data_IF_993703676568
#
_entry.id   IF_993703676568
#
_cell.length_a   1.000
_cell.length_b   1.000
_cell.length_c   1.000
_cell.angle_alpha   90.00
_cell.angle_beta   90.00
_cell.angle_gamma   90.00
#
_symmetry.space_group_name_H-M   'P 1'
#
loop_
_entity.id
_entity.type
_entity.pdbx_description
1 polymer ?
#
# COMPACT_ATOMS: atom_id res chain seq x y z
N UNK A 1 -36.85 -16.71 45.39
CA UNK A 1 -38.19 -17.84 44.95
C UNK A 1 -37.86 -18.03 43.95
N UNK A 2 -37.49 -19.44 43.85
CA UNK A 2 -37.10 -20.56 42.97
C UNK A 2 -39.11 -20.56 41.88
N UNK A 3 -38.58 -20.35 40.33
CA UNK A 3 -39.12 -20.94 39.37
C UNK A 3 -39.04 -21.98 37.90
N UNK A 4 -38.57 -23.34 38.35
CA UNK A 4 -38.08 -24.38 37.36
C UNK A 4 -39.26 -24.62 36.05
N UNK A 5 -38.99 -24.42 35.33
CA UNK A 5 -40.37 -24.88 34.08
C UNK A 5 -39.80 -26.10 33.08
N UNK A 6 -40.56 -27.24 33.44
CA UNK A 6 -40.08 -28.32 33.01
C UNK A 6 -40.56 -28.81 31.55
N UNK A 7 -39.67 -28.93 30.46
CA UNK A 7 -40.04 -29.53 29.78
C UNK A 7 -40.94 -30.70 29.28
N UNK A 8 -41.55 -31.14 28.82
CA UNK A 8 -42.45 -32.63 28.82
C UNK A 8 -42.02 -33.20 27.26
N UNK A 9 -41.06 -34.12 27.61
CA UNK A 9 -41.12 -35.12 25.93
C UNK A 9 -42.28 -36.00 25.76
N UNK A 10 -43.15 -35.43 24.88
CA UNK A 10 -44.00 -36.44 24.45
C UNK A 10 -43.27 -38.06 23.22
N UNK A 11 -43.38 -38.56 23.17
CA UNK A 11 -42.89 -39.91 22.72
C UNK A 11 -44.08 -40.66 21.92
N UNK A 12 -44.71 -40.10 21.10
CA UNK A 12 -45.23 -40.94 20.17
C UNK A 12 -45.06 -42.31 19.18
N UNK A 13 -44.86 -43.15 19.61
CA UNK A 13 -44.78 -44.70 19.23
C UNK A 13 -45.98 -44.91 18.18
N UNK A 14 -45.76 -45.38 17.02
CA UNK A 14 -47.09 -45.78 15.85
C UNK A 14 -46.21 -46.84 14.85
N UNK A 15 -46.50 -48.10 15.71
CA UNK A 15 -46.24 -49.06 14.68
C UNK A 15 -47.71 -49.86 13.66
N UNK A 16 -47.14 -49.15 12.28
CA UNK A 16 -48.41 -49.63 11.78
C UNK A 16 -47.38 -50.13 9.95
N UNK A 17 -47.31 -51.52 10.27
CA UNK A 17 -46.91 -51.63 8.91
C UNK A 17 -47.95 -52.36 7.63
N UNK A 18 -47.34 -52.09 5.94
CA UNK A 18 -47.86 -53.14 5.54
C UNK A 18 -47.33 -52.65 3.76
N UNK A 19 -46.53 -53.68 3.79
CA UNK A 19 -46.74 -54.18 2.25
C UNK A 19 -45.85 -53.32 0.97
N UNK A 20 -45.02 -54.03 0.82
CA UNK A 20 -44.27 -54.03 -0.78
C UNK A 20 -44.84 -53.91 -1.86
N UNK A 21 -44.43 -52.32 -2.44
CA UNK A 21 -44.59 -52.87 -4.12
C UNK A 21 -43.30 -52.26 -4.31
N UNK A 22 -42.54 -53.05 -5.15
CA UNK A 22 -41.45 -53.36 -5.99
C UNK A 22 -41.38 -52.01 -6.89
N UNK A 23 -39.33 -52.05 -7.24
CA UNK A 23 -39.24 -51.24 -7.85
C UNK A 23 -38.99 -49.91 -8.15
N UNK A 24 -38.28 -49.25 -8.30
CA UNK A 24 -37.14 -48.79 -8.47
C UNK A 24 -36.23 -47.76 -8.03
N UNK A 25 -35.35 -48.19 -7.65
CA UNK A 25 -34.48 -47.38 -6.70
C UNK A 25 -33.17 -46.79 -8.07
N UNK A 26 -34.02 -45.36 -8.49
CA UNK A 26 -33.52 -44.55 -9.11
C UNK A 26 -32.47 -43.98 -7.91
N UNK A 27 -31.47 -44.18 -7.47
CA UNK A 27 -30.78 -43.86 -7.04
C UNK A 27 -30.80 -42.09 -7.40
N UNK A 28 -31.36 -41.19 -6.80
CA UNK A 28 -30.78 -39.61 -6.76
C UNK A 28 -29.89 -39.46 -5.64
N UNK A 29 -28.41 -39.94 -6.71
CA UNK A 29 -27.37 -39.16 -6.07
C UNK A 29 -27.49 -37.80 -5.57
N UNK A 30 -27.71 -37.88 -4.53
CA UNK A 30 -28.24 -36.34 -4.08
C UNK A 30 -26.44 -35.75 -4.12
N UNK A 31 -26.29 -35.03 -5.28
CA UNK A 31 -24.63 -34.43 -5.01
C UNK A 31 -25.23 -33.48 -4.11
N UNK A 32 -24.65 -33.85 -2.91
CA UNK A 32 -24.42 -32.87 -1.51
C UNK A 32 -23.23 -31.39 -2.60
N UNK A 33 -24.31 -30.30 -2.27
CA UNK A 33 -23.42 -29.32 -2.63
C UNK A 33 -22.58 -28.94 -1.23
N UNK A 34 -21.38 -28.61 -2.25
CA UNK A 34 -19.94 -28.37 -1.69
C UNK A 34 -20.13 -27.14 -0.67
N UNK A 35 -19.36 -27.00 0.29
CA UNK A 35 -19.55 -25.63 1.27
C UNK A 35 -18.91 -24.91 -0.14
N UNK A 36 -19.69 -23.70 0.50
CA UNK A 36 -19.02 -22.31 -0.28
C UNK A 36 -17.23 -22.00 0.38
N UNK A 37 -16.58 -21.18 -1.39
CA UNK A 37 -15.19 -20.83 -0.33
C UNK A 37 -15.78 -19.46 -0.59
N UNK A 38 -15.37 -18.77 0.45
CA UNK A 38 -15.42 -16.99 0.07
C UNK A 38 -13.79 -16.52 0.24
N UNK A 39 -13.78 -14.99 -0.33
CA UNK A 39 -12.45 -14.06 -0.23
C UNK A 39 -13.09 -12.86 -0.13
N UNK A 40 -12.36 -12.29 0.45
CA UNK A 40 -12.45 -10.22 0.53
C UNK A 40 -11.59 -9.97 -0.76
N UNK A 41 -11.71 -9.31 -1.58
CA UNK A 41 -10.98 -8.40 -2.46
C UNK A 41 -11.57 -7.12 -1.96
N UNK A 42 -10.39 -5.73 -2.06
CA UNK A 42 -10.54 -4.83 -1.56
C UNK A 42 -10.11 -3.99 -2.76
N UNK A 43 -11.63 -3.50 -3.46
CA UNK A 43 -11.27 -2.49 -5.22
C UNK A 43 -10.70 -1.39 -4.59
N UNK A 44 -11.05 -0.76 -3.06
CA UNK A 44 -9.97 0.75 -2.35
C UNK A 44 -8.81 0.24 -2.41
N UNK A 45 -7.87 -0.53 -3.24
CA UNK A 45 -6.43 -0.21 -3.11
C UNK A 45 -5.95 -0.52 -1.67
N UNK A 46 -6.69 0.26 -0.62
CA UNK A 46 -5.68 0.09 0.58
C UNK A 46 -7.43 -0.60 1.70
N UNK A 47 -6.29 -1.25 2.80
CA UNK A 47 -7.38 -1.37 3.84
C UNK A 47 -7.27 -0.09 4.79
N UNK A 48 -6.89 1.06 4.62
CA UNK A 48 -6.69 2.13 5.67
C UNK A 48 -7.57 3.13 4.99
N UNK A 49 -7.98 4.31 5.55
CA UNK A 49 -8.63 5.34 5.10
C UNK A 49 -8.88 6.71 6.36
N UNK A 50 -8.88 7.98 6.10
CA UNK A 50 -9.21 8.61 7.32
C UNK A 50 -11.03 8.72 7.82
N UNK A 51 -11.36 9.39 8.37
CA UNK A 51 -12.75 9.50 8.80
C UNK A 51 -13.27 10.62 7.64
N UNK A 52 -14.66 10.10 7.10
CA UNK A 52 -15.56 10.92 6.36
C UNK A 52 -15.08 9.90 4.64
N UNK A 53 -14.11 9.06 4.77
CA UNK A 53 -13.69 8.03 3.77
C UNK A 53 -14.35 6.94 3.50
N UNK A 54 -14.79 6.24 2.55
CA UNK A 54 -14.80 5.13 1.95
C UNK A 54 -14.02 3.68 1.77
N UNK A 55 -14.17 2.55 1.92
CA UNK A 55 -13.50 1.62 1.42
C UNK A 55 -14.55 0.73 0.47
N UNK A 56 -14.42 0.42 -0.62
CA UNK A 56 -15.40 -1.01 -1.11
C UNK A 56 -14.22 -2.67 -1.28
N UNK A 57 -15.57 -3.33 -0.70
CA UNK A 57 -15.13 -4.77 -0.89
C UNK A 57 -15.76 -5.41 -2.11
N UNK A 58 -15.44 -6.41 -2.46
CA UNK A 58 -16.02 -7.31 -3.13
C UNK A 58 -15.97 -8.98 -2.91
N UNK A 59 -16.76 -9.67 -2.68
CA UNK A 59 -16.50 -11.17 -2.53
C UNK A 59 -16.86 -12.04 -3.18
N UNK A 60 -15.70 -12.67 -3.68
CA UNK A 60 -15.55 -13.65 -4.49
C UNK A 60 -15.76 -15.31 -4.08
N UNK A 61 -16.48 -15.71 -4.51
CA UNK A 61 -17.20 -17.59 -4.16
C UNK A 61 -16.89 -18.07 -5.22
N UNK A 62 -15.62 -18.85 -5.00
CA UNK A 62 -15.07 -19.97 -5.91
C UNK A 62 -15.92 -21.55 -6.24
N UNK A 63 -15.41 -21.82 -4.74
CA UNK A 63 -16.72 -23.74 -4.70
C UNK A 63 -17.96 -23.37 -4.16
N UNK A 64 -19.04 -24.51 -4.76
CA UNK A 64 -19.93 -24.02 -4.42
C UNK A 64 -20.49 -22.59 -4.74
N UNK A 65 -21.89 -22.87 -4.44
CA UNK A 65 -22.79 -21.60 -5.13
C UNK A 65 -23.37 -21.08 -3.74
N UNK A 66 -23.27 -19.91 -3.38
CA UNK A 66 -23.91 -19.14 -2.36
C UNK A 66 -25.20 -18.58 -2.63
N UNK A 67 -25.94 -19.17 -1.72
CA UNK A 67 -27.39 -18.87 -1.93
C UNK A 67 -27.73 -17.04 -1.04
N UNK A 68 -26.79 -16.85 -0.37
CA UNK A 68 -26.61 -15.75 0.28
C UNK A 68 -25.13 -15.63 1.10
N UNK A 69 -24.86 -13.80 0.59
CA UNK A 69 -23.72 -13.55 0.83
C UNK A 69 -24.18 -12.35 1.68
N UNK A 70 -23.58 -12.34 3.10
CA UNK A 70 -23.74 -10.53 3.73
C UNK A 70 -22.47 -10.31 4.30
N UNK A 71 -22.28 -9.28 4.94
CA UNK A 71 -21.43 -8.37 5.24
C UNK A 71 -21.41 -7.90 6.60
N UNK A 72 -20.66 -7.97 7.55
CA UNK A 72 -20.72 -7.64 8.94
C UNK A 72 -19.84 -6.76 9.38
N UNK A 73 -19.60 -5.32 10.02
CA UNK A 73 -18.33 -5.07 10.33
C UNK A 73 -18.86 -5.15 12.01
N UNK A 74 -17.94 -5.53 12.51
CA UNK A 74 -17.32 -6.46 14.00
C UNK A 74 -18.67 -7.25 14.60
N UNK A 75 -19.52 -6.75 15.51
CA UNK A 75 -20.60 -7.02 15.74
C UNK A 75 -21.68 -6.62 15.19
N UNK A 76 -21.97 -5.38 14.73
CA UNK A 76 -22.90 -4.54 13.67
C UNK A 76 -23.95 -5.45 12.95
N UNK A 77 -24.93 -4.46 12.38
CA UNK A 77 -25.95 -5.29 11.69
C UNK A 77 -25.18 -5.61 10.40
N UNK A 78 -26.13 -6.61 9.89
CA UNK A 78 -25.54 -7.49 8.45
C UNK A 78 -26.11 -6.54 7.24
N UNK A 79 -25.39 -6.50 6.36
CA UNK A 79 -25.43 -6.21 4.99
C UNK A 79 -25.07 -7.48 3.68
N UNK A 80 -26.11 -7.37 3.08
CA UNK A 80 -26.50 -7.98 1.98
C UNK A 80 -25.88 -7.69 0.41
N UNK A 81 -25.13 -8.43 -0.49
CA UNK A 81 -24.80 -8.11 -1.81
C UNK A 81 -23.73 -8.98 -1.45
N UNK A 82 -22.42 -8.80 -2.99
CA UNK A 82 -21.29 -8.96 -3.52
C UNK A 82 -19.93 -8.11 -3.36
N UNK A 83 -20.73 -6.52 -3.03
CA UNK A 83 -20.21 -5.64 -2.87
C UNK A 83 -20.82 -4.85 -1.96
N UNK A 84 -19.50 -4.30 -0.97
CA UNK A 84 -19.89 -3.62 0.36
C UNK A 84 -19.07 -2.31 0.58
N UNK A 85 -19.54 -1.40 0.93
CA UNK A 85 -18.87 -0.25 0.94
C UNK A 85 -18.82 0.51 2.78
N UNK A 86 -17.92 0.57 3.07
CA UNK A 86 -17.08 0.62 4.39
C UNK A 86 -17.38 2.03 4.37
N UNK A 87 -18.22 3.09 5.22
CA UNK A 87 -18.46 4.31 5.60
C UNK A 87 -17.43 4.42 6.97
N UNK A 88 -16.48 5.13 6.45
CA UNK A 88 -15.49 5.15 8.39
C UNK A 88 -16.26 6.55 9.01
N UNK A 89 -16.32 6.00 9.60
CA UNK A 89 -17.17 7.48 10.76
C UNK A 89 -16.13 8.14 12.08
N UNK A 90 -15.22 7.27 11.79
CA UNK A 90 -14.29 7.61 13.82
C UNK A 90 -12.84 6.65 13.25
N UNK A 91 -12.25 7.28 13.87
CA UNK A 91 -10.82 6.55 14.35
C UNK A 91 -11.05 5.26 15.32
N UNK A 92 -10.25 4.13 14.56
CA UNK A 92 -10.36 2.70 15.13
C UNK A 92 -9.75 1.79 13.73
N UNK A 93 -10.07 0.44 14.75
CA UNK A 93 -9.51 -0.38 13.76
C UNK A 93 -11.18 -1.62 13.69
N UNK A 94 -11.69 -2.15 12.13
CA UNK A 94 -12.26 -2.37 12.25
C UNK A 94 -12.32 -4.04 11.44
N UNK A 95 -13.29 -4.69 11.63
CA UNK A 95 -12.90 -6.02 11.38
C UNK A 95 -14.31 -6.21 10.23
N UNK A 96 -14.19 -6.32 8.91
CA UNK A 96 -14.95 -6.12 7.78
C UNK A 96 -15.24 -7.78 7.78
N UNK A 97 -16.02 -8.05 7.75
CA UNK A 97 -16.28 -9.67 7.71
C UNK A 97 -17.64 -10.33 6.54
N UNK A 98 -16.94 -10.99 5.63
CA UNK A 98 -18.19 -11.27 4.47
C UNK A 98 -18.56 -13.01 4.81
N UNK A 99 -19.66 -13.52 4.88
CA UNK A 99 -20.15 -14.82 5.02
C UNK A 99 -21.17 -15.08 3.86
N UNK A 100 -20.64 -16.13 3.12
CA UNK A 100 -21.48 -16.89 2.59
C UNK A 100 -22.06 -18.19 2.67
N UNK A 101 -23.20 -18.47 2.73
CA UNK A 101 -24.02 -19.62 3.03
C UNK A 101 -24.79 -20.64 1.60
N UNK A 102 -24.88 -21.63 1.67
CA UNK A 102 -25.72 -22.77 0.86
C UNK A 102 -26.16 -23.53 1.90
N UNK A 103 -26.69 -24.77 1.14
CA UNK A 103 -27.19 -26.09 1.60
C UNK A 103 -26.59 -26.44 2.75
N UNK A 104 -25.44 -26.86 2.10
CA UNK A 104 -24.38 -27.37 2.81
C UNK A 104 -23.58 -26.96 4.06
N UNK A 105 -23.49 -25.73 4.48
CA UNK A 105 -23.43 -24.34 5.63
C UNK A 105 -22.95 -23.33 5.52
N UNK A 106 -22.24 -22.58 6.19
CA UNK A 106 -21.45 -21.40 5.89
C UNK A 106 -19.72 -20.83 6.03
N UNK A 107 -19.35 -20.07 5.46
CA UNK A 107 -18.03 -19.83 5.40
C UNK A 107 -17.51 -18.64 5.58
N UNK A 108 -16.64 -18.19 6.05
CA UNK A 108 -16.55 -16.60 6.20
C UNK A 108 -14.95 -16.22 5.81
N UNK A 109 -14.92 -15.05 5.42
CA UNK A 109 -13.69 -14.40 5.65
C UNK A 109 -13.74 -13.31 6.00
N UNK A 110 -12.35 -12.54 6.69
CA UNK A 110 -12.34 -11.31 6.59
C UNK A 110 -11.10 -10.12 7.11
N UNK A 111 -11.08 -8.88 6.73
CA UNK A 111 -10.48 -8.22 6.00
C UNK A 111 -10.19 -7.46 7.41
N UNK A 112 -9.39 -6.59 8.26
CA UNK A 112 -8.99 -5.80 9.00
C UNK A 112 -8.82 -4.03 8.16
N UNK A 113 -9.28 -3.21 8.72
CA UNK A 113 -9.41 -1.85 8.11
C UNK A 113 -8.81 -1.05 9.72
N UNK A 114 -8.00 -0.20 9.04
CA UNK A 114 -7.69 0.84 9.91
C UNK A 114 -7.85 2.40 9.65
N UNK A 115 -8.86 3.02 10.73
CA UNK A 115 -9.67 4.51 10.37
C UNK A 115 -8.41 4.91 10.94
N UNK A 116 -7.88 6.09 10.51
CA UNK A 116 -6.85 7.17 11.18
C UNK A 116 -7.25 8.49 10.71
N UNK A 117 -7.12 9.61 11.21
CA UNK A 117 -7.09 11.08 10.63
C UNK A 117 -5.57 11.44 10.44
N UNK A 118 -4.45 10.46 11.38
CA UNK A 118 -2.85 10.85 10.87
C UNK A 118 -2.81 10.18 9.46
N UNK A 119 -3.47 9.46 8.77
CA UNK A 119 -2.99 9.35 7.61
C UNK A 119 -2.72 9.67 6.62
N UNK A 120 -1.10 9.96 5.83
CA UNK A 120 -1.54 11.00 4.97
C UNK A 120 -2.04 10.55 3.15
N UNK A 121 -2.84 11.80 2.68
CA UNK A 121 -4.04 11.38 1.97
C UNK A 121 -3.08 11.82 0.33
N UNK A 122 -3.99 11.24 -1.07
CA UNK A 122 -3.71 12.24 -1.83
C UNK A 122 -3.85 13.65 -2.25
N UNK A 123 -4.90 13.81 -1.22
CA UNK A 123 -5.64 14.94 -1.26
C UNK A 123 -4.53 16.17 -0.22
N UNK A 124 -3.47 15.49 0.27
CA UNK A 124 -2.75 16.53 0.93
C UNK A 124 -1.41 17.10 0.18
N UNK A 125 -1.32 16.57 -0.86
CA UNK A 125 -0.13 16.49 -1.95
C UNK A 125 -0.43 18.03 -2.39
N UNK A 126 0.80 18.82 -2.07
CA UNK A 126 0.54 20.04 -2.30
C UNK A 126 0.94 20.37 -4.11
N UNK A 127 2.29 19.83 -4.51
CA UNK A 127 3.25 19.87 -5.99
C UNK A 127 2.74 18.54 -6.02
N UNK A 128 1.59 19.13 -7.58
CA UNK A 128 1.31 18.30 -8.63
C UNK A 128 2.19 18.54 -9.82
N UNK A 129 2.69 17.86 -10.67
CA UNK A 129 3.21 18.40 -11.71
C UNK A 129 2.67 16.85 -13.19
N UNK A 130 2.58 17.75 -14.03
CA UNK A 130 1.52 16.80 -15.75
C UNK A 130 0.37 16.97 -15.51
N UNK A 131 -0.47 16.48 -16.11
CA UNK A 131 -1.85 16.60 -15.98
C UNK A 131 -2.37 15.17 -16.78
N UNK A 132 -3.98 15.40 -16.56
CA UNK A 132 -4.32 13.92 -16.63
C UNK A 132 -5.22 13.42 -15.62
N UNK A 133 -6.35 12.58 -15.73
CA UNK A 133 -7.07 11.68 -14.57
C UNK A 133 -6.12 10.69 -13.82
N UNK A 134 -5.69 9.76 -14.31
CA UNK A 134 -4.53 9.03 -13.50
C UNK A 134 -3.50 9.67 -12.27
N UNK A 135 -3.40 9.18 -11.75
CA UNK A 135 -2.39 10.00 -9.84
C UNK A 135 -1.20 9.05 -9.69
N UNK A 136 -0.01 9.26 -9.75
CA UNK A 136 0.74 8.60 -8.94
C UNK A 136 1.21 9.69 -8.04
N UNK A 137 2.26 9.09 -7.02
CA UNK A 137 2.83 9.40 -5.89
C UNK A 137 4.76 9.19 -6.15
N UNK A 138 5.00 9.92 -6.52
CA UNK A 138 6.86 10.07 -5.69
C UNK A 138 6.74 10.53 -4.42
N UNK A 139 7.53 9.50 -3.64
CA UNK A 139 7.75 10.00 -1.86
C UNK A 139 9.44 9.20 -2.32
N UNK A 140 9.85 10.37 -1.43
CA UNK A 140 11.39 10.17 -1.14
C UNK A 140 11.63 10.16 0.43
N UNK A 141 12.02 9.29 1.11
CA UNK A 141 12.50 9.03 2.20
C UNK A 141 13.82 9.08 2.65
N UNK A 142 14.59 10.22 3.10
CA UNK A 142 15.55 10.26 3.57
C UNK A 142 16.19 10.19 5.02
N UNK A 143 17.45 9.84 5.59
CA UNK A 143 17.98 9.77 6.93
C UNK A 143 19.06 10.55 6.71
N UNK A 144 19.10 11.53 7.46
CA UNK A 144 20.43 12.49 7.52
C UNK A 144 20.90 12.34 8.82
N UNK A 145 20.70 11.22 9.87
CA UNK A 145 21.16 11.40 10.91
C UNK A 145 21.29 10.15 11.70
N UNK A 146 21.50 10.10 13.04
CA UNK A 146 21.99 8.80 13.90
C UNK A 146 21.92 7.38 13.21
N UNK A 147 21.39 6.32 13.52
CA UNK A 147 21.06 4.82 13.20
C UNK A 147 20.59 4.58 12.32
N UNK A 148 21.18 4.33 10.54
CA UNK A 148 19.86 4.03 9.85
C UNK A 148 19.46 2.80 10.01
N UNK A 149 19.71 1.81 10.42
CA UNK A 149 19.03 0.60 11.01
C UNK A 149 17.88 1.40 11.78
N UNK A 150 17.97 2.44 12.82
CA UNK A 150 16.38 2.50 14.24
C UNK A 150 16.64 4.39 14.51
N UNK A 151 16.66 4.81 13.00
CA UNK A 151 16.41 6.57 12.89
C UNK A 151 15.54 6.72 14.00
N UNK A 152 15.89 7.85 14.59
CA UNK A 152 14.83 8.79 15.35
C UNK A 152 13.75 9.56 14.38
N UNK A 153 12.80 9.92 14.70
CA UNK A 153 12.20 10.29 13.64
C UNK A 153 12.12 11.76 13.21
N UNK A 154 13.14 12.28 13.83
CA UNK A 154 14.01 13.87 13.44
C UNK A 154 15.06 13.54 12.36
N UNK A 155 15.41 12.39 12.42
CA UNK A 155 16.51 12.03 11.33
C UNK A 155 15.94 11.57 9.89
N UNK A 156 14.33 11.50 10.22
CA UNK A 156 13.46 11.13 8.75
C UNK A 156 12.52 12.18 8.11
N UNK A 157 13.32 12.63 7.28
CA UNK A 157 12.78 13.46 5.86
C UNK A 157 12.10 12.36 4.63
N UNK A 158 10.56 12.45 4.79
CA UNK A 158 9.71 11.76 4.22
C UNK A 158 9.00 12.72 3.65
N UNK A 159 9.49 13.37 2.01
CA UNK A 159 8.67 14.20 1.07
C UNK A 159 8.09 13.20 0.22
N UNK A 160 6.52 13.51 -0.55
CA UNK A 160 5.89 13.22 -1.31
C UNK A 160 5.15 14.38 -2.63
N UNK A 161 5.69 14.18 -3.96
CA UNK A 161 5.19 14.50 -4.93
C UNK A 161 3.63 14.06 -5.92
N UNK A 162 3.14 14.77 -5.90
CA UNK A 162 2.16 13.71 -6.94
C UNK A 162 2.53 13.97 -9.10
N UNK A 163 1.95 13.19 -9.66
CA UNK A 163 2.15 13.05 -10.83
C UNK A 163 1.09 12.18 -11.44
N UNK A 164 0.43 13.20 -12.74
CA UNK A 164 -0.49 13.25 -13.17
C UNK A 164 -0.31 12.58 -14.97
N UNK A 165 -1.15 11.33 -15.08
CA UNK A 165 -0.99 11.75 -17.06
C UNK A 165 -2.68 11.35 -17.13
N UNK A 166 -1.94 11.71 -18.67
CA UNK A 166 -3.79 10.74 -19.34
C UNK A 166 -3.96 9.41 -19.41
N UNK A 167 -5.07 8.96 -19.32
CA UNK A 167 -5.65 7.85 -19.45
C UNK A 167 -5.14 7.05 -20.55
N UNK A 168 -4.89 6.24 -20.63
CA UNK A 168 -4.50 5.25 -22.10
C UNK A 168 -2.94 5.52 -22.44
N UNK A 169 -2.36 6.17 -22.45
CA UNK A 169 -0.85 6.38 -21.90
C UNK A 169 -0.44 6.02 -21.13
N UNK A 170 0.88 5.37 -21.46
CA UNK A 170 2.00 4.51 -20.66
C UNK A 170 3.05 5.76 -20.05
N UNK A 171 3.55 5.61 -18.72
CA UNK A 171 4.63 6.37 -18.39
C UNK A 171 5.03 4.97 -17.04
N UNK A 172 6.23 6.01 -17.12
CA UNK A 172 7.20 5.25 -16.17
C UNK A 172 7.44 5.75 -14.83
N UNK A 173 8.23 4.79 -13.84
CA UNK A 173 8.89 5.96 -12.59
C UNK A 173 9.97 6.98 -13.12
N UNK A 174 10.59 6.64 -14.08
CA UNK A 174 11.61 7.68 -15.05
C UNK A 174 10.93 8.64 -15.57
N UNK A 175 9.40 8.64 -15.91
CA UNK A 175 8.73 9.58 -16.55
C UNK A 175 8.54 10.76 -15.44
N UNK A 176 7.77 10.51 -14.59
CA UNK A 176 7.35 11.08 -13.17
C UNK A 176 8.78 11.60 -12.75
N UNK A 177 9.59 10.89 -12.37
CA UNK A 177 10.78 11.59 -11.48
C UNK A 177 11.34 12.75 -12.19
N UNK A 178 11.88 12.00 -13.63
CA UNK A 178 12.33 13.54 -14.21
C UNK A 178 11.42 14.40 -14.63
N UNK A 179 9.53 14.40 -14.66
CA UNK A 179 8.91 15.71 -14.89
C UNK A 179 8.50 16.33 -13.19
N UNK A 180 8.92 15.96 -12.22
CA UNK A 180 8.88 16.50 -10.97
C UNK A 180 10.33 17.29 -10.74
N UNK A 181 11.30 16.47 -11.40
CA UNK A 181 12.39 17.18 -11.02
C UNK A 181 12.64 18.52 -11.92
N UNK A 182 12.40 18.71 -12.91
CA UNK A 182 11.71 19.59 -13.72
C UNK A 182 11.29 20.68 -13.10
N UNK A 183 9.80 20.24 -12.20
CA UNK A 183 8.95 20.97 -11.92
C UNK A 183 9.55 21.26 -10.30
N UNK A 184 9.87 21.01 -9.62
CA UNK A 184 10.41 21.04 -8.39
C UNK A 184 11.93 21.65 -8.26
N UNK A 185 12.32 22.96 -7.99
CA UNK A 185 13.90 22.81 -8.61
C UNK A 185 14.96 22.73 -7.33
N UNK A 186 14.16 22.17 -6.13
CA UNK A 186 14.59 21.83 -4.98
C UNK A 186 14.95 20.47 -5.10
N UNK A 187 14.68 19.34 -6.15
CA UNK A 187 14.63 18.28 -6.24
C UNK A 187 15.69 17.84 -7.43
N UNK A 188 16.40 17.35 -6.86
CA UNK A 188 18.01 16.85 -7.44
C UNK A 188 18.14 15.55 -7.64
N UNK A 189 18.28 15.05 -8.85
CA UNK A 189 18.33 13.53 -9.45
C UNK A 189 19.62 13.18 -9.87
N UNK A 190 20.32 12.09 -9.45
CA UNK A 190 21.54 11.68 -10.38
C UNK A 190 21.50 10.24 -10.78
N UNK A 191 21.89 10.30 -12.09
CA UNK A 191 21.80 9.29 -13.05
C UNK A 191 23.27 8.45 -12.93
N UNK A 192 23.01 7.41 -13.60
CA UNK A 192 24.08 6.78 -14.32
C UNK A 192 23.37 5.81 -15.30
N UNK A 193 23.25 6.21 -16.61
CA UNK A 193 22.14 5.89 -17.43
C UNK A 193 20.81 5.72 -17.25
N UNK A 194 20.41 4.70 -17.16
CA UNK A 194 18.47 4.66 -16.43
C UNK A 194 19.06 4.34 -15.23
N UNK A 195 19.78 3.80 -14.47
CA UNK A 195 19.68 3.73 -12.64
C UNK A 195 19.95 4.91 -12.42
N UNK A 196 19.13 4.85 -11.06
CA UNK A 196 19.10 6.20 -10.07
C UNK A 196 20.67 5.87 -9.04
N UNK A 197 21.63 6.98 -9.06
CA UNK A 197 22.57 6.95 -8.34
C UNK A 197 22.15 7.79 -7.55
N UNK A 198 21.42 9.06 -6.94
CA UNK A 198 21.14 9.55 -6.03
C UNK A 198 19.84 10.59 -6.81
N UNK A 199 20.00 11.20 -4.82
CA UNK A 199 18.73 11.84 -4.84
C UNK A 199 19.15 12.57 -3.96
N UNK A 200 18.97 14.15 -4.03
CA UNK A 200 19.44 15.36 -3.48
C UNK A 200 17.62 16.31 -3.19
N UNK A 201 18.25 16.96 -2.32
CA UNK A 201 16.67 18.20 -1.56
C UNK A 201 17.72 19.05 -1.25
N UNK A 202 17.25 20.43 -1.37
CA UNK A 202 17.74 21.83 -0.64
C UNK A 202 16.35 22.05 0.27
N UNK A 203 17.01 21.53 1.29
CA UNK A 203 15.97 21.11 2.13
C UNK A 203 15.99 22.60 3.17
N UNK A 204 16.89 23.15 3.09
CA UNK A 204 16.67 24.54 4.34
C UNK A 204 16.45 25.98 2.84
N UNK A 205 15.93 25.49 1.51
CA UNK A 205 15.56 26.34 0.40
C UNK A 205 16.42 27.34 0.13
N UNK A 206 17.87 27.48 0.47
CA UNK A 206 18.55 28.94 0.22
C UNK A 206 19.35 28.97 -1.62
N UNK A 207 18.87 28.23 -2.27
CA UNK A 207 19.02 27.76 -3.27
C UNK A 207 20.69 27.36 -3.82
N UNK A 208 20.96 26.58 -2.80
CA UNK A 208 22.69 26.29 -2.96
C UNK A 208 22.38 24.24 -2.32
N UNK A 209 22.66 23.38 -3.44
CA UNK A 209 23.07 22.43 -3.00
C UNK A 209 24.26 21.95 -3.85
N UNK A 210 25.17 21.13 -2.49
CA UNK A 210 26.22 20.44 -3.08
C UNK A 210 26.61 19.22 -2.27
N UNK A 211 27.13 18.34 -3.29
CA UNK A 211 27.05 16.97 -2.60
C UNK A 211 29.08 16.60 -2.53
N UNK A 212 29.32 16.56 -1.51
CA UNK A 212 30.72 16.67 -1.32
C UNK A 212 31.30 14.90 -0.74
N UNK A 213 32.49 14.76 -0.91
CA UNK A 213 33.57 13.08 -0.74
C UNK A 213 33.96 13.60 0.77
N UNK A 214 33.85 12.44 1.59
CA UNK A 214 34.75 12.09 2.98
C UNK A 214 35.87 13.42 2.87
N UNK A 215 36.83 13.37 1.98
CA UNK A 215 37.96 14.36 1.94
C UNK A 215 37.18 15.75 2.15
N UNK A 216 36.10 15.89 1.59
CA UNK A 216 35.48 17.62 1.90
C UNK A 216 35.47 18.38 0.15
N UNK A 217 35.79 17.34 -0.52
CA UNK A 217 36.10 17.63 -2.09
C UNK A 217 34.42 17.63 -2.72
N UNK A 218 34.08 18.90 -3.75
CA UNK A 218 32.88 18.89 -4.18
C UNK A 218 32.69 17.43 -5.36
N UNK A 219 31.85 16.76 -5.22
CA UNK A 219 31.57 16.13 -6.42
C UNK A 219 31.03 16.68 -7.13
N UNK A 220 29.81 16.77 -6.55
CA UNK A 220 28.79 17.91 -7.82
C UNK A 220 28.08 19.13 -7.01
N UNK A 221 27.77 19.97 -7.26
CA UNK A 221 26.94 21.53 -7.08
C UNK A 221 25.31 21.28 -8.14
N UNK A 222 24.58 22.21 -7.20
CA UNK A 222 23.10 22.59 -8.11
C UNK A 222 23.80 22.76 -10.00
N UNK A 223 25.27 23.72 -9.84
CA UNK A 223 24.96 23.96 -11.32
C UNK A 223 25.24 23.30 -12.26
N UNK A 224 25.46 21.55 -12.09
CA UNK A 224 25.32 20.19 -12.46
C UNK A 224 24.67 19.67 -13.35
N UNK A 225 23.54 20.46 -12.53
CA UNK A 225 22.07 19.88 -12.84
C UNK A 225 21.39 20.45 -14.12
N UNK A 226 20.63 19.80 -14.98
CA UNK A 226 19.68 20.29 -16.28
C UNK A 226 18.36 19.84 -16.20
N UNK A 227 17.14 21.02 -15.41
CA UNK A 227 15.81 20.29 -15.42
C UNK A 227 15.85 19.53 -14.30
N UNK A 228 16.91 19.79 -13.45
CA UNK A 228 16.95 18.84 -11.99
C UNK A 228 17.84 17.50 -12.28
N UNK A 229 18.03 17.00 -13.48
CA UNK A 229 19.07 16.19 -14.05
C UNK A 229 20.41 15.73 -13.92
N UNK A 230 21.00 15.37 -13.65
CA UNK A 230 22.77 14.75 -13.63
C UNK A 230 23.17 13.84 -14.05
N UNK A 231 23.35 13.43 -15.16
CA UNK A 231 24.45 12.26 -15.45
C UNK A 231 25.83 11.95 -14.90
N UNK A 232 25.36 11.50 -14.39
CA UNK A 232 27.28 11.19 -14.00
C UNK A 232 27.50 9.46 -13.62
N UNK A 233 28.43 9.07 -13.22
CA UNK A 233 29.00 7.94 -12.55
C UNK A 233 29.19 8.09 -11.34
N UNK A 234 28.81 7.79 -10.38
CA UNK A 234 28.76 8.30 -8.26
C UNK A 234 29.77 6.91 -8.60
N UNK A 235 30.80 6.75 -7.90
CA UNK A 235 31.90 6.16 -7.74
C UNK A 235 32.62 6.14 -6.25
N UNK A 236 31.99 7.12 -5.67
CA UNK A 236 32.60 7.69 -4.21
C UNK A 236 31.80 7.21 -3.22
N UNK A 237 32.78 6.98 -2.75
CA UNK A 237 32.11 6.17 -1.10
C UNK A 237 31.80 7.38 -0.05
N UNK A 238 31.67 7.14 0.88
CA UNK A 238 30.46 8.24 1.71
C UNK A 238 31.36 9.67 1.47
N UNK A 239 29.72 10.30 0.80
CA UNK A 239 28.94 11.39 0.22
C UNK A 239 28.11 11.86 0.76
N UNK A 240 28.34 13.42 1.15
CA UNK A 240 26.88 13.52 2.05
C UNK A 240 26.52 15.44 1.29
N UNK A 241 25.62 15.36 1.75
CA UNK A 241 25.13 16.70 0.88
C UNK A 241 25.12 18.02 2.22
N UNK A 242 25.58 19.40 1.66
CA UNK A 242 26.41 20.42 2.55
C UNK A 242 25.37 20.89 3.27
N UNK A 243 25.27 21.59 4.54
CA UNK A 243 24.20 22.23 5.56
C UNK A 243 23.14 21.09 6.14
N UNK A 244 22.23 22.05 5.55
CA UNK A 244 20.64 20.59 5.73
C UNK A 244 20.56 20.26 5.01
N UNK A 245 20.80 20.11 3.88
CA UNK A 245 20.31 19.93 2.42
C UNK A 245 20.05 17.93 2.92
N UNK A 246 19.38 17.48 2.11
CA UNK A 246 19.32 15.95 1.96
C UNK A 246 19.92 14.96 0.91
N UNK A 247 20.61 14.21 1.20
CA UNK A 247 21.04 13.16 -0.01
C UNK A 247 20.50 11.65 0.71
N UNK A 248 20.13 11.09 -0.83
CA UNK A 248 20.10 9.57 -0.60
C UNK A 248 20.78 9.01 -2.37
N UNK A 249 21.90 8.75 -1.34
CA UNK A 249 22.96 7.79 -2.18
C UNK A 249 24.44 7.33 -2.24
N UNK A 250 25.12 6.78 -2.85
CA UNK A 250 26.53 6.39 -2.40
C UNK A 250 26.65 4.98 -2.19
N UNK A 251 27.81 4.15 -2.06
CA UNK A 251 27.97 2.88 -3.22
C UNK A 251 28.16 2.12 -1.60
N UNK A 252 28.81 2.44 -0.25
CA UNK A 252 29.07 1.79 1.01
C UNK A 252 28.16 2.01 1.92
N UNK A 253 27.50 3.00 2.73
CA UNK A 253 26.92 3.26 3.80
C UNK A 253 25.31 3.13 3.50
N UNK A 254 25.24 3.68 2.18
CA UNK A 254 23.23 3.24 2.49
C UNK A 254 23.33 3.07 0.45
N UNK A 255 22.39 3.04 0.37
CA UNK A 255 21.81 2.44 -1.13
C UNK A 255 20.21 3.30 -0.89
N UNK A 256 19.91 3.18 -2.24
CA UNK A 256 18.49 3.90 -2.64
C UNK A 256 17.51 2.07 -2.61
N UNK A 257 16.65 1.81 -1.65
CA UNK A 257 15.66 1.19 -1.53
C UNK A 257 14.42 1.44 -2.63
N UNK A 258 13.99 0.50 -3.26
CA UNK A 258 12.60 0.89 -3.86
C UNK A 258 11.51 0.52 -3.78
N UNK A 259 10.03 0.92 -3.60
CA UNK A 259 8.90 0.52 -2.40
C UNK A 259 8.13 1.08 -3.65
N UNK A 260 6.71 -0.04 -3.81
CA UNK A 260 5.88 0.01 -4.41
C UNK A 260 4.68 -0.02 -3.29
N UNK A 261 3.47 0.94 -3.68
CA UNK A 261 2.56 0.47 -2.74
C UNK A 261 1.14 1.36 -3.79
N UNK A 262 -0.06 1.02 -3.27
CA UNK A 262 -1.43 1.69 -4.04
C UNK A 262 -2.68 2.23 -3.02
N UNK A 263 -2.96 3.12 -3.76
CA UNK A 263 -4.21 3.84 -2.70
C UNK A 263 -4.27 5.48 -2.60
N UNK A 264 -5.45 5.76 -2.32
CA UNK A 264 -5.36 6.92 -2.28
C UNK A 264 -5.35 7.65 -0.81
N UNK A 265 -4.54 6.54 -0.06
CA UNK A 265 -4.17 6.89 1.58
C UNK A 265 -2.40 6.56 1.23
N UNK A 266 -1.71 6.56 2.06
CA UNK A 266 -0.16 6.09 2.03
C UNK A 266 -0.37 4.44 2.66
N UNK A 267 0.14 3.44 1.99
CA UNK A 267 -0.03 2.73 2.40
C UNK A 267 0.57 2.20 3.99
N UNK A 268 0.28 1.58 4.82
CA UNK A 268 1.08 1.49 6.04
C UNK A 268 2.31 0.22 5.95
N UNK A 269 3.37 0.77 6.57
CA UNK A 269 4.78 0.15 6.44
C UNK A 269 5.01 -1.51 5.98
N UNK A 270 4.05 -2.23 6.56
CA UNK A 270 3.77 -3.49 6.16
C UNK A 270 3.12 -3.54 4.74
N UNK A 271 2.36 -2.99 4.01
CA UNK A 271 2.00 -2.97 2.80
C UNK A 271 2.67 -2.32 1.76
N UNK A 272 3.38 -1.90 1.86
CA UNK A 272 5.13 -1.47 0.89
C UNK A 272 5.43 -2.93 0.43
N UNK A 273 5.74 -3.35 -1.48
CA UNK A 273 6.40 -4.41 -1.59
C UNK A 273 7.48 -3.83 -2.25
N UNK A 274 8.70 -4.40 -1.67
CA UNK A 274 9.93 -4.02 -2.51
C UNK A 274 9.65 -4.52 -3.58
N UNK A 275 10.65 -3.18 -4.77
CA UNK A 275 10.89 -3.71 -6.15
C UNK A 275 12.29 -3.67 -6.50
N UNK A 276 12.49 -4.62 -7.64
CA UNK A 276 13.35 -5.05 -8.26
C UNK A 276 13.70 -4.34 -9.37
N UNK A 277 12.19 -3.45 -10.11
CA UNK A 277 12.19 -3.16 -11.09
C UNK A 277 13.14 -1.75 -11.20
N UNK A 278 13.71 -1.70 -12.67
CA UNK A 278 14.83 -0.20 -12.91
C UNK A 278 13.84 0.82 -12.93
N UNK A 279 13.66 2.32 -12.85
CA UNK A 279 13.14 3.34 -13.41
C UNK A 279 12.27 3.01 -14.57
N UNK A 280 13.21 2.70 -15.40
CA UNK A 280 12.60 3.32 -16.81
C UNK A 280 11.48 1.44 -16.95
N UNK A 281 11.85 0.46 -16.52
CA UNK A 281 10.79 -0.87 -16.66
C UNK A 281 9.50 -0.62 -15.56
N UNK A 282 9.93 0.54 -14.55
CA UNK A 282 8.22 0.43 -14.05
C UNK A 282 7.25 1.06 -14.23
N UNK A 283 6.22 0.68 -14.89
CA UNK A 283 4.79 1.20 -15.53
C UNK A 283 3.99 1.88 -14.17
N UNK A 284 3.40 3.11 -14.53
CA UNK A 284 2.94 3.75 -13.24
C UNK A 284 1.52 3.03 -13.68
N UNK A 285 0.75 3.08 -12.32
CA UNK A 285 -0.28 2.85 -12.20
C UNK A 285 -1.05 3.72 -11.66
N UNK A 286 -2.44 4.02 -11.64
CA UNK A 286 -3.22 4.53 -10.87
C UNK A 286 -3.01 4.58 -9.84
N UNK A 287 -3.14 5.49 -8.79
CA UNK A 287 -2.82 5.71 -7.18
C UNK A 287 -2.06 4.84 -7.05
N UNK A 288 -0.58 4.53 -7.58
CA UNK A 288 0.77 4.12 -7.01
C UNK A 288 1.37 4.72 -6.24
N UNK A 289 1.90 4.11 -5.05
CA UNK A 289 2.96 4.61 -4.20
C UNK A 289 4.09 4.39 -4.51
N UNK A 290 5.41 5.43 -5.42
CA UNK A 290 6.38 4.77 -5.73
C UNK A 290 7.53 5.45 -4.85
N UNK A 291 7.96 4.52 -4.01
CA UNK A 291 9.28 5.49 -2.73
C UNK A 291 10.45 4.93 -3.00
N UNK A 292 11.36 5.36 -2.43
CA UNK A 292 12.87 5.38 -2.47
C UNK A 292 12.96 5.69 -1.05
N UNK A 293 13.86 4.89 -0.45
CA UNK A 293 14.08 5.14 1.44
C UNK A 293 15.30 4.52 1.39
N UNK A 294 16.13 5.14 2.07
CA UNK A 294 17.32 4.98 2.43
C UNK A 294 17.64 3.71 3.32
N UNK A 295 18.78 2.89 2.90
CA UNK A 295 18.87 1.50 3.66
C UNK A 295 20.19 1.50 3.78
N UNK A 296 20.67 1.05 4.97
CA UNK A 296 22.21 0.73 4.89
C UNK A 296 22.63 -0.62 4.09
N UNK A 297 23.76 -0.22 3.97
CA UNK A 297 24.59 -1.53 2.97
C UNK A 297 25.65 -2.27 4.20
N UNK A 298 25.35 -3.42 4.46
CA UNK A 298 25.38 -4.81 5.05
C UNK A 298 26.18 -5.56 4.45
N UNK A 299 27.35 -6.36 4.88
CA UNK A 299 28.08 -7.28 3.80
C UNK A 299 26.99 -8.72 4.32
N UNK A 300 26.27 -9.11 5.19
CA UNK A 300 25.92 -10.12 6.00
C UNK A 300 23.91 -10.13 5.48
N UNK A 301 23.82 -9.22 4.08
CA UNK A 301 22.44 -9.25 3.68
C UNK A 301 21.96 -7.62 3.79
N UNK A 302 21.28 -7.33 3.10
CA UNK A 302 20.82 -5.72 2.60
C UNK A 302 19.08 -5.82 4.25
N UNK A 303 19.33 -5.23 5.04
CA UNK A 303 17.92 -5.07 5.76
C UNK A 303 17.71 -3.59 4.96
N UNK A 304 16.50 -3.82 4.18
CA UNK A 304 15.97 -3.15 3.83
C UNK A 304 14.59 -2.25 4.40
N UNK A 305 15.32 -1.05 4.54
CA UNK A 305 14.06 -0.30 5.59
C UNK A 305 13.08 0.20 4.95
N UNK A 306 11.96 -0.48 5.11
CA UNK A 306 10.48 0.12 4.80
C UNK A 306 10.11 1.53 5.02
N UNK A 307 9.55 2.42 3.88
CA UNK A 307 9.14 4.19 4.37
C UNK A 307 8.06 3.97 5.33
N UNK A 308 8.70 4.78 6.48
CA UNK A 308 7.64 5.34 7.78
C UNK A 308 6.68 6.27 7.59
N UNK A 309 5.60 5.47 6.65
CA UNK A 309 4.60 6.03 6.29
C UNK A 309 3.64 7.02 7.41
N UNK A 310 4.01 7.16 8.98
CA UNK A 310 3.17 8.22 10.05
C UNK A 310 4.35 9.32 9.68
N UNK A 311 5.81 9.61 9.09
CA UNK A 311 6.39 10.56 8.98
C UNK A 311 6.63 11.23 7.74
N UNK A 312 5.32 11.26 6.76
CA UNK A 312 5.02 11.62 5.40
C UNK A 312 4.53 12.44 5.73
N UNK A 313 5.22 13.83 4.69
CA UNK A 313 5.05 15.14 4.31
C UNK A 313 4.86 15.86 2.78
N UNK A 314 3.72 16.62 2.57
CA UNK A 314 3.82 17.18 1.28
C UNK A 314 4.98 17.56 0.99
N UNK A 315 5.49 17.88 -0.25
CA UNK A 315 6.92 18.43 -0.96
C UNK A 315 6.00 19.86 -0.89
N UNK A 316 6.83 21.20 -0.41
CA UNK A 316 6.28 22.73 -0.25
C UNK A 316 6.35 22.95 -1.81
#
# INVERSE_FOLDING_TARGET
>A
MKKYFFLYLLLGIFAGGFSSCSDNDEKDDDIEEPLPSVSIESLSSSVACAPGEYLVFKAHVKDGNANYLFWQVDDGPESRGNVYRFEASKNGSFKIKVTAVNSAGMVSDSVKVEVTDTLFTLSRIKNWTGNGANRSVLGIQWVTGGDLLNPEDNDVHFLTWGYRWEVGTKQTDMDMLKAIAKNDPRLFVVLTGDNLAGLGYDADGDGKFQVRTRNNEILFSQDDFEDGIYQILVDADDITAEGEDYWLGGKLKSYATYWLGKGNVIPVENNFSYSNFLLVNRELEDYSWDVWTCSPFDNVGMKNKRPISRLVQAAA
#
